data_IF_137367426270
#
_entry.id   IF_137367426270
#
_cell.length_a   1.000
_cell.length_b   1.000
_cell.length_c   1.000
_cell.angle_alpha   90.00
_cell.angle_beta   90.00
_cell.angle_gamma   90.00
#
_symmetry.space_group_name_H-M   'P 1'
#
loop_
_entity.id
_entity.type
_entity.pdbx_description
1 polymer ?
#
# COMPACT_ATOMS: atom_id res chain seq x y z
N UNK A 1 26.96 -24.83 49.18
CA UNK A 1 27.85 -24.75 47.73
C UNK A 1 26.97 -25.32 46.77
N UNK A 2 26.05 -25.09 46.52
CA UNK A 2 25.01 -25.29 45.45
C UNK A 2 24.74 -23.79 45.04
N UNK A 3 24.52 -23.09 46.05
CA UNK A 3 24.61 -21.01 45.72
C UNK A 3 25.76 -20.59 44.52
N UNK A 4 26.90 -21.08 45.51
CA UNK A 4 28.09 -20.30 44.79
C UNK A 4 27.81 -20.62 42.88
N UNK A 5 27.89 -22.38 42.99
CA UNK A 5 27.91 -22.45 41.56
C UNK A 5 26.54 -21.95 41.05
N UNK A 6 25.21 -21.82 41.28
CA UNK A 6 24.16 -21.28 40.46
C UNK A 6 24.84 -19.31 39.93
N UNK A 7 25.36 -18.94 41.25
CA UNK A 7 26.37 -17.59 41.33
C UNK A 7 27.28 -17.18 39.91
N UNK A 8 28.07 -18.28 40.35
CA UNK A 8 28.84 -18.42 39.33
C UNK A 8 28.13 -18.37 37.65
N UNK A 9 27.45 -20.04 37.55
CA UNK A 9 26.83 -19.96 36.45
C UNK A 9 26.06 -18.55 35.74
N UNK A 10 25.21 -18.11 36.62
CA UNK A 10 24.59 -16.96 36.34
C UNK A 10 25.30 -15.50 36.22
N UNK A 11 26.51 -15.38 36.32
CA UNK A 11 27.77 -14.61 36.07
C UNK A 11 28.13 -14.88 34.65
N UNK A 12 28.78 -16.15 34.62
CA UNK A 12 29.22 -16.50 32.99
C UNK A 12 28.25 -16.84 32.03
N UNK A 13 27.14 -16.46 32.36
CA UNK A 13 25.82 -16.89 30.97
C UNK A 13 25.68 -14.69 31.42
N UNK A 14 25.56 -14.07 32.19
CA UNK A 14 25.84 -12.91 32.22
C UNK A 14 26.62 -11.86 31.07
N UNK A 15 28.07 -12.89 31.16
CA UNK A 15 29.15 -12.14 30.08
C UNK A 15 28.76 -12.60 28.46
N UNK A 16 27.63 -13.93 28.22
CA UNK A 16 27.66 -14.63 27.15
C UNK A 16 26.27 -14.35 26.62
N UNK A 17 25.00 -13.09 27.60
CA UNK A 17 24.71 -11.99 26.62
C UNK A 17 24.91 -11.20 26.11
N UNK A 18 24.75 -11.32 24.76
CA UNK A 18 25.60 -10.20 24.08
C UNK A 18 24.91 -8.69 24.40
N UNK A 19 26.14 -7.81 24.96
CA UNK A 19 25.56 -6.46 25.34
C UNK A 19 25.26 -6.11 23.86
N UNK A 20 23.95 -6.10 24.11
CA UNK A 20 23.31 -5.17 22.50
C UNK A 20 23.86 -3.48 22.95
N UNK A 21 24.87 -3.25 22.39
CA UNK A 21 25.53 -1.63 22.87
C UNK A 21 24.57 -1.40 21.95
N UNK A 22 23.84 -0.30 22.83
CA UNK A 22 22.68 1.04 22.42
C UNK A 22 23.20 1.36 20.70
N UNK A 23 23.87 1.53 20.10
CA UNK A 23 24.61 1.40 18.83
C UNK A 23 24.51 0.24 17.67
N UNK A 24 24.46 -1.20 18.30
CA UNK A 24 24.19 -1.86 17.39
C UNK A 24 22.58 -2.46 17.36
N UNK A 25 21.50 -2.01 18.71
CA UNK A 25 20.51 -1.81 18.74
C UNK A 25 19.83 -0.61 17.90
N UNK A 26 20.69 0.58 17.91
CA UNK A 26 20.55 1.56 17.12
C UNK A 26 20.35 0.92 15.40
N UNK A 27 21.44 0.81 15.12
CA UNK A 27 21.66 0.08 13.54
C UNK A 27 20.74 -0.93 13.09
N UNK A 28 20.37 -1.70 14.22
CA UNK A 28 19.00 -2.87 13.70
C UNK A 28 17.88 -2.22 13.49
N UNK A 29 17.33 -1.05 14.33
CA UNK A 29 16.11 -0.61 14.33
C UNK A 29 16.31 0.57 12.56
N UNK A 30 17.31 1.15 12.44
CA UNK A 30 17.61 1.94 11.03
C UNK A 30 17.35 0.52 10.31
N UNK A 31 18.09 0.04 10.17
CA UNK A 31 17.83 -1.27 8.99
C UNK A 31 16.83 -2.24 9.18
N UNK A 32 15.45 -2.16 9.87
CA UNK A 32 14.84 -2.70 10.06
C UNK A 32 13.50 -1.49 9.34
N UNK A 33 13.71 -0.31 10.20
CA UNK A 33 12.69 0.65 8.88
C UNK A 33 13.29 1.17 7.96
N UNK A 34 14.54 0.95 7.54
CA UNK A 34 14.82 0.94 5.67
C UNK A 34 14.19 -0.31 5.25
N UNK A 35 14.05 -1.91 5.68
CA UNK A 35 13.69 -2.68 4.45
C UNK A 35 12.44 -2.35 4.83
N UNK A 36 11.70 -2.20 6.02
CA UNK A 36 9.95 -2.04 5.88
C UNK A 36 9.55 -0.65 4.48
N UNK A 37 10.15 0.34 4.35
CA UNK A 37 10.73 1.66 3.70
C UNK A 37 11.43 0.78 1.97
N UNK A 38 12.23 -0.20 2.00
CA UNK A 38 12.23 -0.53 0.77
C UNK A 38 11.67 -1.53 -0.02
N UNK A 39 10.19 -2.13 1.03
CA UNK A 39 9.45 -3.28 0.55
C UNK A 39 8.07 -1.80 0.16
N UNK A 40 8.00 -0.76 1.27
CA UNK A 40 7.02 -0.29 0.42
C UNK A 40 7.76 0.79 -0.96
N UNK A 41 8.65 1.41 -1.05
CA UNK A 41 8.79 1.25 -3.02
C UNK A 41 8.94 0.47 -3.36
N UNK A 42 8.95 -1.24 -3.41
CA UNK A 42 9.31 -2.05 -4.23
C UNK A 42 7.35 -2.12 -4.60
N UNK A 43 6.59 -2.31 -3.99
CA UNK A 43 5.10 -2.37 -4.05
C UNK A 43 4.61 -0.81 -4.67
N UNK A 44 5.15 0.10 -4.54
CA UNK A 44 4.71 1.35 -5.38
C UNK A 44 5.64 0.89 -6.61
N UNK A 45 6.55 0.40 -7.23
CA UNK A 45 7.11 0.28 -7.99
C UNK A 45 6.63 -1.09 -9.21
N UNK A 46 6.17 -1.86 -8.58
CA UNK A 46 5.28 -3.09 -9.12
C UNK A 46 4.11 -2.38 -9.41
N UNK A 47 3.58 -1.53 -8.60
CA UNK A 47 2.37 -0.77 -8.81
C UNK A 47 2.61 0.13 -10.09
N UNK A 48 2.99 0.63 -10.31
CA UNK A 48 3.57 1.37 -11.41
C UNK A 48 3.83 0.67 -13.11
N UNK A 49 4.38 -0.51 -12.78
CA UNK A 49 4.67 -1.47 -13.82
C UNK A 49 3.16 -2.32 -14.16
N UNK A 50 2.40 -2.12 -13.05
CA UNK A 50 1.14 -3.11 -13.43
C UNK A 50 -0.11 -1.97 -13.69
N UNK A 51 0.12 -0.87 -13.81
CA UNK A 51 -0.44 0.15 -14.18
C UNK A 51 -0.96 -0.12 -15.89
N UNK A 52 0.35 0.58 -16.60
CA UNK A 52 0.77 0.64 -17.79
C UNK A 52 0.37 -0.49 -18.85
N UNK A 53 0.00 -1.86 -18.64
CA UNK A 53 -0.32 -2.69 -19.61
C UNK A 53 -1.70 -3.20 -19.09
N UNK A 54 -2.37 -2.30 -18.22
CA UNK A 54 -3.82 -2.08 -17.45
C UNK A 54 -4.91 -1.31 -18.67
N UNK A 55 -4.04 -0.13 -19.18
CA UNK A 55 -4.25 0.51 -20.31
C UNK A 55 -4.85 -0.06 -21.36
N UNK A 56 -4.14 -1.21 -21.93
CA UNK A 56 -4.30 -1.85 -22.93
C UNK A 56 -5.38 -2.84 -22.86
N UNK A 57 -6.00 -2.65 -21.68
CA UNK A 57 -7.16 -3.89 -21.18
C UNK A 57 -8.73 -3.34 -21.78
N UNK A 58 -8.91 -2.19 -21.99
CA UNK A 58 -10.18 -2.19 -22.50
C UNK A 58 -10.22 -2.48 -24.41
N UNK A 59 -9.33 -1.87 -24.46
CA UNK A 59 -8.85 -1.85 -25.89
C UNK A 59 -8.83 -3.55 -26.48
N UNK A 60 -8.15 -4.53 -25.91
CA UNK A 60 -7.97 -5.51 -26.09
C UNK A 60 -9.63 -6.50 -25.65
N UNK A 61 -10.26 -6.33 -24.66
CA UNK A 61 -11.62 -6.37 -24.69
C UNK A 61 -12.83 -5.78 -26.26
N UNK A 62 -12.88 -5.37 -25.98
CA UNK A 62 -13.92 -4.67 -26.85
C UNK A 62 -13.32 -5.67 -28.43
N UNK A 63 -11.95 -6.22 -28.72
CA UNK A 63 -11.76 -6.84 -29.97
C UNK A 63 -12.15 -8.04 -29.46
N UNK A 64 -12.22 -8.72 -28.40
CA UNK A 64 -12.53 -9.87 -28.21
C UNK A 64 -13.83 -10.58 -27.46
N UNK A 65 -14.83 -9.48 -27.52
CA UNK A 65 -15.73 -9.61 -26.90
C UNK A 65 -16.92 -8.66 -27.47
N UNK A 66 -17.37 -9.04 -28.58
CA UNK A 66 -18.38 -8.34 -29.13
C UNK A 66 -19.38 -8.23 -28.71
N UNK A 67 -20.18 -8.58 -27.58
CA UNK A 67 -21.17 -8.63 -26.97
C UNK A 67 -20.96 -7.21 -25.56
N UNK A 68 -19.91 -7.26 -25.21
CA UNK A 68 -19.71 -6.92 -23.95
C UNK A 68 -18.69 -5.38 -24.38
N UNK A 69 -19.13 -4.64 -24.90
CA UNK A 69 -18.09 -3.44 -25.34
C UNK A 69 -18.15 -2.29 -24.68
N UNK A 70 -17.33 -2.05 -24.34
CA UNK A 70 -16.84 -0.66 -23.44
C UNK A 70 -17.37 0.57 -24.28
N UNK A 71 -18.24 1.56 -23.42
CA UNK A 71 -18.64 2.41 -24.59
C UNK A 71 -17.68 3.52 -24.52
N UNK A 72 -16.98 4.11 -25.50
CA UNK A 72 -16.37 5.22 -26.11
C UNK A 72 -15.96 6.21 -24.92
N UNK A 73 -17.04 6.30 -23.75
CA UNK A 73 -17.16 7.44 -23.01
C UNK A 73 -16.08 6.30 -21.25
N UNK A 74 -16.84 5.34 -21.29
CA UNK A 74 -15.60 4.30 -20.43
C UNK A 74 -14.08 4.08 -21.00
N UNK A 75 -14.31 3.58 -21.97
CA UNK A 75 -12.78 3.21 -22.43
C UNK A 75 -11.85 4.67 -22.36
N UNK A 76 -12.28 5.79 -23.08
CA UNK A 76 -11.59 7.13 -22.58
C UNK A 76 -11.56 7.51 -21.07
N UNK A 77 -12.85 7.46 -20.38
CA UNK A 77 -12.43 7.37 -18.57
C UNK A 77 -11.61 6.57 -17.70
N UNK A 78 -11.53 5.21 -18.78
CA UNK A 78 -10.49 3.95 -17.85
C UNK A 78 -9.37 4.60 -18.09
N UNK A 79 -8.47 5.18 -19.68
CA UNK A 79 -7.11 4.82 -20.26
C UNK A 79 -6.96 6.92 -19.39
N UNK A 80 -7.66 7.78 -19.35
CA UNK A 80 -7.39 8.63 -18.00
C UNK A 80 -7.45 8.21 -17.48
N UNK A 81 -7.80 7.83 -16.03
CA UNK A 81 -7.80 7.57 -14.82
C UNK A 81 -6.22 6.55 -14.86
N UNK A 82 -6.40 5.73 -15.90
CA UNK A 82 -4.81 4.71 -15.50
C UNK A 82 -3.61 5.67 -15.64
N UNK A 83 -3.70 6.84 -16.56
CA UNK A 83 -2.16 8.23 -16.67
C UNK A 83 -1.88 8.84 -15.36
N UNK A 84 -3.39 8.90 -15.15
CA UNK A 84 -3.42 9.81 -13.65
C UNK A 84 -2.70 8.91 -13.21
N UNK A 85 -3.29 7.40 -12.31
CA UNK A 85 -2.81 6.65 -11.85
C UNK A 85 -1.61 6.84 -11.79
N UNK A 86 -1.40 6.40 -12.57
CA UNK A 86 0.81 6.27 -12.90
C UNK A 86 1.45 7.63 -12.98
N UNK A 87 0.91 8.38 -12.96
CA UNK A 87 1.64 10.21 -12.85
C UNK A 87 1.53 10.08 -11.29
N UNK A 88 0.39 9.36 -10.49
CA UNK A 88 0.09 9.53 -9.05
C UNK A 88 0.97 8.24 -8.13
N UNK A 89 1.53 7.24 -9.29
CA UNK A 89 2.37 6.49 -8.45
C UNK A 89 3.48 6.54 -8.44
N UNK A 90 4.23 7.70 -9.29
CA UNK A 90 5.60 8.39 -9.54
C UNK A 90 5.64 9.10 -8.20
N UNK A 91 4.65 9.97 -8.28
CA UNK A 91 4.74 10.66 -7.24
C UNK A 91 4.93 10.33 -5.72
N UNK A 92 3.61 9.14 -5.59
CA UNK A 92 4.18 8.28 -4.25
C UNK A 92 5.69 7.95 -4.21
N UNK A 93 6.31 7.43 -5.19
CA UNK A 93 7.88 6.94 -4.93
C UNK A 93 8.62 8.39 -5.24
N UNK A 94 8.39 8.85 -5.38
CA UNK A 94 9.20 10.18 -5.34
C UNK A 94 9.57 10.65 -3.92
N UNK A 95 7.83 11.06 -3.40
CA UNK A 95 7.93 11.14 -1.93
C UNK A 95 8.58 9.90 -0.69
N UNK A 96 8.52 8.81 -1.22
CA UNK A 96 9.44 7.50 -0.32
C UNK A 96 11.03 7.69 -1.02
N UNK A 97 11.43 8.40 -2.08
CA UNK A 97 12.85 8.61 -2.07
C UNK A 97 13.61 9.11 -1.36
N UNK A 98 12.46 10.28 -0.39
CA UNK A 98 13.29 11.66 0.19
C UNK A 98 13.00 10.90 1.42
N UNK A 99 12.62 10.00 1.96
CA UNK A 99 12.95 9.50 3.29
C UNK A 99 13.89 9.16 3.57
N UNK A 100 15.44 9.10 4.13
CA UNK A 100 15.95 8.79 4.68
C UNK A 100 16.25 8.62 5.84
N UNK A 101 16.41 7.27 6.15
CA UNK A 101 16.58 7.13 7.82
C UNK A 101 17.48 7.22 8.70
N UNK A 102 18.93 7.41 7.57
CA UNK A 102 20.25 7.35 8.74
C UNK A 102 20.68 8.96 8.33
N UNK A 103 19.79 9.47 7.53
CA UNK A 103 20.88 10.92 7.13
C UNK A 103 19.71 12.49 7.82
N UNK A 104 18.29 11.98 7.39
CA UNK A 104 17.83 12.68 8.17
C UNK A 104 17.16 12.75 9.67
N UNK A 105 16.51 14.06 10.10
CA UNK A 105 16.20 13.67 11.32
C UNK A 105 14.72 13.08 11.49
N UNK A 106 14.57 12.50 12.72
CA UNK A 106 13.75 11.83 12.34
C UNK A 106 12.19 12.36 12.05
N UNK A 107 11.90 13.77 12.33
CA UNK A 107 10.77 14.93 12.25
C UNK A 107 10.95 14.79 11.00
N UNK A 108 12.05 14.93 10.05
CA UNK A 108 11.91 14.93 8.48
C UNK A 108 11.20 13.89 8.16
N UNK A 109 11.45 12.61 8.15
CA UNK A 109 11.03 11.36 8.29
C UNK A 109 9.68 11.05 8.36
N UNK A 110 9.54 11.33 9.64
CA UNK A 110 7.88 11.42 9.75
C UNK A 110 7.04 12.36 9.01
N UNK A 111 7.50 13.76 8.74
CA UNK A 111 6.56 14.40 7.85
C UNK A 111 6.52 13.63 6.68
N UNK A 112 7.18 13.19 5.88
CA UNK A 112 7.40 12.59 4.54
C UNK A 112 6.36 11.55 4.49
N UNK A 113 6.44 10.52 5.54
CA UNK A 113 5.50 9.41 5.86
C UNK A 113 4.46 9.66 5.84
N UNK A 114 3.61 10.88 6.50
CA UNK A 114 2.86 11.49 6.79
C UNK A 114 2.12 11.62 5.37
N UNK A 115 3.22 12.32 4.93
CA UNK A 115 2.63 12.92 3.47
C UNK A 115 1.78 11.80 2.44
N UNK A 116 3.51 10.81 2.49
CA UNK A 116 2.79 9.76 2.09
C UNK A 116 1.47 8.75 2.28
N UNK A 117 1.32 8.65 3.73
CA UNK A 117 -0.17 8.28 4.55
C UNK A 117 -1.26 8.97 3.48
N UNK A 118 -0.95 10.41 3.52
CA UNK A 118 -2.44 11.31 3.33
C UNK A 118 -2.97 11.20 1.64
N UNK A 119 -1.78 10.72 0.89
CA UNK A 119 -1.44 10.38 -0.41
C UNK A 119 -2.14 8.81 -0.77
N UNK A 120 -1.87 7.79 -0.09
CA UNK A 120 -2.83 6.73 0.23
C UNK A 120 -4.40 7.05 0.29
N UNK A 121 -4.34 7.63 1.68
CA UNK A 121 -6.33 7.90 1.99
C UNK A 121 -6.90 8.88 0.91
N UNK A 122 -6.12 9.44 -0.04
CA UNK A 122 -6.50 10.36 -1.21
C UNK A 122 -6.95 8.89 -2.35
N UNK A 123 -5.97 8.30 -2.31
CA UNK A 123 -5.68 7.35 -3.61
C UNK A 123 -7.12 6.55 -3.26
N UNK A 124 -7.21 6.12 -2.17
CA UNK A 124 -8.62 5.24 -1.70
C UNK A 124 -9.81 5.70 -2.27
N UNK A 125 -10.15 6.72 -1.67
CA UNK A 125 -11.12 7.91 -1.79
C UNK A 125 -11.81 7.86 -2.99
N UNK A 126 -10.44 8.20 -4.31
CA UNK A 126 -10.43 8.78 -5.33
C UNK A 126 -11.14 7.23 -5.86
N UNK A 127 -10.00 6.25 -5.78
CA UNK A 127 -10.74 4.95 -6.67
C UNK A 127 -11.90 4.37 -5.67
N UNK A 128 -12.90 5.15 -4.83
CA UNK A 128 -14.32 4.58 -4.85
C UNK A 128 -14.74 5.32 -5.53
N UNK A 129 -14.95 6.81 -5.65
CA UNK A 129 -15.41 7.09 -6.94
C UNK A 129 -15.63 7.01 -8.15
N UNK A 130 -14.47 6.59 -8.83
CA UNK A 130 -13.66 6.19 -9.66
C UNK A 130 -14.49 4.60 -10.53
N UNK A 131 -14.37 3.86 -9.08
CA UNK A 131 -15.01 2.42 -9.09
C UNK A 131 -17.00 2.63 -9.45
N UNK A 132 -17.55 4.09 -8.93
CA UNK A 132 -18.89 3.97 -8.92
C UNK A 132 -19.15 4.61 -10.71
N UNK A 133 -18.60 5.67 -11.03
CA UNK A 133 -18.38 5.88 -12.67
C UNK A 133 -18.37 5.00 -13.30
N UNK A 134 -17.52 4.23 -12.89
CA UNK A 134 -16.79 2.73 -14.01
C UNK A 134 -18.20 2.22 -14.29
N UNK A 135 -18.62 1.35 -12.97
CA UNK A 135 -19.48 0.74 -13.14
C UNK A 135 -20.72 0.85 -13.38
N UNK A 136 -21.37 2.22 -13.24
CA UNK A 136 -22.41 2.88 -14.09
C UNK A 136 -22.04 3.29 -15.67
N UNK A 137 -20.89 4.03 -15.74
CA UNK A 137 -20.72 3.89 -17.46
C UNK A 137 -20.76 2.21 -18.28
N UNK A 138 -20.19 1.84 -17.79
CA UNK A 138 -19.73 0.39 -18.47
C UNK A 138 -21.33 -0.63 -18.21
N UNK A 139 -22.23 -0.63 -17.55
CA UNK A 139 -23.21 -1.31 -17.07
C UNK A 139 -24.57 -0.71 -17.81
N UNK A 140 -24.48 0.59 -17.74
CA UNK A 140 -25.48 1.82 -18.48
C UNK A 140 -25.74 1.20 -19.79
N UNK A 141 -25.16 0.68 -20.94
CA UNK A 141 -25.48 0.29 -22.19
C UNK A 141 -25.73 -1.07 -22.52
N UNK A 142 -25.80 -2.17 -21.40
CA UNK A 142 -25.85 -3.56 -21.24
C UNK A 142 -27.23 -3.93 -20.37
N UNK A 143 -27.50 -3.09 -19.83
CA UNK A 143 -29.04 -3.12 -19.39
C UNK A 143 -30.29 -3.00 -20.73
N UNK A 144 -30.36 -2.06 -20.99
CA UNK A 144 -31.13 -1.55 -22.38
C UNK A 144 -31.10 -2.85 -23.09
N UNK A 145 -29.93 -3.92 -23.04
CA UNK A 145 -30.22 -4.92 -24.24
C UNK A 145 -30.31 -5.97 -23.89
N UNK A 146 -31.16 -6.27 -22.78
CA UNK A 146 -31.73 -7.64 -21.65
C UNK A 146 -33.21 -7.16 -21.18
N UNK A 147 -33.57 -8.39 -21.75
CA UNK A 147 -35.20 -8.48 -21.22
C UNK A 147 -35.17 -8.23 -20.04
N UNK A 148 -36.38 -7.73 -19.40
CA UNK A 148 -36.90 -6.51 -18.32
C UNK A 148 -36.67 -7.84 -17.33
N UNK A 149 -36.97 -9.44 -17.30
CA UNK A 149 -37.04 -10.18 -16.96
C UNK A 149 -35.74 -10.76 -16.04
N UNK A 150 -34.84 -10.45 -16.47
CA UNK A 150 -33.31 -10.83 -16.71
C UNK A 150 -32.80 -9.43 -16.04
N UNK A 151 -33.10 -8.13 -16.10
CA UNK A 151 -32.60 -6.58 -15.49
C UNK A 151 -32.28 -7.21 -14.27
N UNK A 152 -33.45 -7.91 -13.28
CA UNK A 152 -33.12 -7.88 -11.41
C UNK A 152 -32.06 -8.78 -11.04
N UNK A 153 -31.91 -9.61 -11.96
CA UNK A 153 -30.65 -10.88 -11.95
C UNK A 153 -29.09 -10.48 -11.92
N UNK A 154 -29.11 -9.27 -13.46
CA UNK A 154 -28.36 -8.45 -13.76
C UNK A 154 -27.57 -7.47 -12.70
N UNK A 155 -28.56 -7.12 -12.27
CA UNK A 155 -28.04 -5.80 -10.98
C UNK A 155 -27.76 -6.89 -9.70
N UNK A 156 -28.38 -7.73 -9.47
CA UNK A 156 -27.87 -8.42 -8.18
C UNK A 156 -26.19 -8.83 -8.53
N UNK A 157 -26.00 -9.40 -9.54
CA UNK A 157 -24.61 -9.96 -10.12
C UNK A 157 -23.66 -8.93 -9.91
N UNK A 158 -24.25 -7.60 -10.42
CA UNK A 158 -23.77 -6.09 -10.57
C UNK A 158 -23.20 -5.84 -9.18
N UNK A 159 -23.85 -6.00 -8.45
CA UNK A 159 -23.86 -5.66 -7.09
C UNK A 159 -23.33 -6.37 -6.39
N UNK A 160 -23.21 -8.00 -6.38
CA UNK A 160 -22.02 -8.46 -6.21
C UNK A 160 -20.74 -8.74 -6.21
N UNK A 161 -20.52 -8.19 -7.54
CA UNK A 161 -19.34 -8.01 -8.05
C UNK A 161 -18.73 -6.56 -7.71
N UNK A 162 -19.20 -5.59 -7.41
CA UNK A 162 -18.59 -4.79 -6.71
C UNK A 162 -18.36 -4.51 -5.21
N UNK A 163 -19.46 -5.38 -4.45
CA UNK A 163 -18.82 -5.56 -2.89
C UNK A 163 -17.79 -6.36 -3.06
N UNK A 164 -17.20 -7.51 -4.20
CA UNK A 164 -16.13 -8.04 -4.05
C UNK A 164 -14.79 -6.71 -4.37
N UNK A 165 -15.34 -6.26 -5.29
CA UNK A 165 -14.14 -5.18 -5.58
C UNK A 165 -13.63 -4.33 -4.55
N UNK A 166 -15.09 -3.54 -3.81
CA UNK A 166 -14.46 -2.92 -2.54
C UNK A 166 -13.57 -3.79 -1.49
N UNK A 167 -14.26 -5.22 -1.61
CA UNK A 167 -13.73 -5.89 0.01
C UNK A 167 -11.92 -6.07 -0.70
N UNK A 168 -11.76 -6.48 -1.88
CA UNK A 168 -10.39 -6.13 -2.18
C UNK A 168 -9.40 -4.87 -2.20
N UNK A 169 -10.21 -3.97 -2.65
CA UNK A 169 -9.50 -2.73 -2.17
C UNK A 169 -9.31 -2.61 -0.88
N UNK A 170 -10.34 -2.96 0.44
CA UNK A 170 -10.07 -2.57 1.69
C UNK A 170 -9.19 -3.58 2.62
N UNK A 171 -9.02 -4.69 1.88
CA UNK A 171 -7.64 -5.55 2.19
C UNK A 171 -6.77 -5.54 1.71
N UNK A 172 -6.53 -4.91 0.40
CA UNK A 172 -5.08 -4.30 0.15
C UNK A 172 -4.60 -2.80 1.00
N UNK A 173 -5.41 -2.10 0.89
CA UNK A 173 -4.93 -0.70 2.10
C UNK A 173 -4.92 -1.68 3.13
N UNK A 174 -5.82 -2.67 4.18
CA UNK A 174 -5.65 -2.69 5.56
C UNK A 174 -3.91 -3.77 5.55
N UNK A 175 -4.05 -4.26 4.38
CA UNK A 175 -2.46 -5.63 5.08
C UNK A 175 -1.26 -4.86 4.42
N UNK A 176 -1.42 -4.35 3.34
CA UNK A 176 -0.15 -3.91 2.67
C UNK A 176 -0.06 -2.46 3.45
N UNK A 177 -0.60 -1.42 3.21
CA UNK A 177 -0.41 -0.42 3.12
C UNK A 177 -0.23 -0.09 4.86
N UNK A 178 -1.17 -0.41 5.68
CA UNK A 178 -1.24 0.40 7.37
C UNK A 178 -0.45 -0.41 8.04
N UNK A 179 -0.06 -1.67 7.40
CA UNK A 179 0.98 -2.81 7.96
C UNK A 179 2.21 -2.19 8.02
N UNK A 180 2.82 -1.78 6.75
CA UNK A 180 4.24 -1.01 6.25
C UNK A 180 4.55 0.17 6.93
N UNK A 181 3.28 0.84 7.29
CA UNK A 181 3.17 2.50 7.52
C UNK A 181 3.46 2.33 9.46
N UNK A 182 2.79 1.20 9.78
CA UNK A 182 3.04 1.19 11.34
C UNK A 182 3.91 0.73 11.73
N UNK A 183 4.95 -0.24 11.14
CA UNK A 183 6.54 -0.68 11.38
C UNK A 183 7.30 0.35 11.19
N UNK A 184 7.16 1.36 10.36
CA UNK A 184 7.95 2.55 10.32
C UNK A 184 7.80 3.38 11.00
N UNK A 185 6.86 3.41 11.66
CA UNK A 185 6.27 4.34 12.60
C UNK A 185 6.83 3.87 14.21
N UNK A 186 6.84 2.25 13.81
CA UNK A 186 7.15 1.88 15.41
C UNK A 186 8.71 1.82 15.50
N UNK A 187 9.35 1.76 14.34
CA UNK A 187 10.76 1.96 14.26
C UNK A 187 11.44 3.37 14.65
N UNK A 188 10.75 4.17 14.23
CA UNK A 188 11.21 5.85 14.41
C UNK A 188 11.21 6.24 15.22
N UNK A 189 9.86 5.67 16.58
CA UNK A 189 9.38 6.09 17.78
C UNK A 189 11.00 5.13 18.82
N UNK A 190 10.88 3.82 18.28
CA UNK A 190 11.92 3.30 18.93
C UNK A 190 13.83 4.51 18.82
N UNK A 191 14.03 4.93 17.67
CA UNK A 191 14.54 5.38 17.17
C UNK A 191 14.91 6.68 18.53
N UNK A 192 13.40 7.70 18.37
CA UNK A 192 13.75 8.43 18.85
C UNK A 192 13.61 8.47 20.37
N UNK A 193 13.08 7.60 21.47
CA UNK A 193 13.25 7.05 22.75
C UNK A 193 14.74 6.62 22.93
N UNK A 194 15.54 6.13 22.46
CA UNK A 194 16.90 5.95 22.36
C UNK A 194 17.85 6.99 22.32
N UNK A 195 17.30 7.92 21.50
CA UNK A 195 18.39 9.39 21.23
C UNK A 195 17.98 10.16 22.76
N UNK A 196 16.21 10.00 23.11
CA UNK A 196 16.40 10.74 24.16
C UNK A 196 16.91 10.01 25.50
N UNK A 197 16.83 8.78 25.75
CA UNK A 197 17.78 8.30 27.00
C UNK A 197 19.30 8.32 26.80
N UNK A 198 19.67 9.23 25.79
CA UNK A 198 21.12 8.78 25.88
C UNK A 198 21.49 10.87 25.97
N UNK A 199 20.90 11.06 26.73
CA UNK A 199 21.06 12.85 26.39
C UNK A 199 20.13 13.07 27.95
#
# INVERSE_FOLDING_TARGET
>A
MDLDNLKKVWNENQQDLPSITDDKLLSMLKSNGRTALNKLRLWELIGAIVILPLTGIPLIHNKIFVLFQYSAFTLYFFIAFCLLGFVWQLYKIWTLKKVDILNNSILVCSKYILKYKLCIKIEVFISLIFMIIFMGSFFYPLVDSLADDRKILFYIVAAVWTIIMVALLWFIYRRFYRKQTKRIEESLKEIEELERDNY
#
